data_IF_127764875720
#
_entry.id   IF_127764875720
#
_cell.length_a   1.000
_cell.length_b   1.000
_cell.length_c   1.000
_cell.angle_alpha   90.00
_cell.angle_beta   90.00
_cell.angle_gamma   90.00
#
_symmetry.space_group_name_H-M   'P 1'
#
loop_
_entity.id
_entity.type
_entity.pdbx_description
1 polymer ?
#
# COMPACT_ATOMS: atom_id res chain seq x y z
N UNK A 1 8.89 -17.39 -9.04
CA UNK A 1 9.71 -16.04 -9.18
C UNK A 1 10.68 -15.47 -8.03
N UNK A 2 11.06 -15.02 -7.74
CA UNK A 2 12.47 -14.21 -6.48
C UNK A 2 11.77 -12.87 -6.03
N UNK A 3 11.91 -12.39 -5.25
CA UNK A 3 11.18 -11.41 -4.85
C UNK A 3 12.05 -9.77 -5.74
N UNK A 4 13.37 -9.91 -5.44
CA UNK A 4 14.01 -9.31 -6.36
C UNK A 4 13.80 -9.28 -8.05
N UNK A 5 13.62 -10.18 -8.64
CA UNK A 5 12.92 -10.68 -9.82
C UNK A 5 11.49 -9.77 -9.89
N UNK A 6 10.44 -10.31 -9.03
CA UNK A 6 9.39 -9.68 -9.02
C UNK A 6 9.71 -7.77 -9.11
N UNK A 7 10.13 -7.57 -8.30
CA UNK A 7 10.32 -5.94 -7.53
C UNK A 7 11.09 -5.18 -9.15
N UNK A 8 12.15 -5.72 -9.49
CA UNK A 8 12.34 -5.08 -11.38
C UNK A 8 11.60 -5.54 -12.27
N UNK A 9 10.68 -6.52 -12.27
CA UNK A 9 9.74 -6.36 -13.50
C UNK A 9 8.67 -5.24 -12.98
N UNK A 10 8.42 -5.73 -11.91
CA UNK A 10 7.21 -4.10 -11.71
C UNK A 10 7.61 -2.88 -12.05
N UNK A 11 9.13 -2.71 -11.25
CA UNK A 11 9.85 -1.07 -11.34
C UNK A 11 9.90 -1.32 -12.83
N UNK A 12 10.01 -1.96 -13.79
CA UNK A 12 10.23 -2.12 -14.89
C UNK A 12 9.40 -1.38 -15.74
N UNK A 13 8.09 -1.89 -15.58
CA UNK A 13 6.40 -2.08 -15.93
C UNK A 13 5.86 -0.74 -16.02
N UNK A 14 5.85 0.08 -14.56
CA UNK A 14 5.31 1.38 -14.34
C UNK A 14 6.47 2.75 -14.39
N UNK A 15 7.55 2.14 -14.77
CA UNK A 15 9.02 3.04 -15.07
C UNK A 15 9.24 3.75 -13.62
N UNK A 16 9.10 2.83 -12.64
CA UNK A 16 8.94 3.46 -11.47
C UNK A 16 9.82 2.30 -10.32
N UNK A 17 10.35 3.56 -9.13
CA UNK A 17 11.12 3.17 -7.75
C UNK A 17 10.08 3.19 -6.24
N UNK A 18 8.99 3.72 -7.18
CA UNK A 18 8.29 4.52 -6.13
C UNK A 18 7.42 3.11 -4.85
N UNK A 19 7.48 3.03 -3.95
CA UNK A 19 7.17 2.71 -2.83
C UNK A 19 6.22 3.31 -1.80
N UNK A 20 4.73 2.74 -1.99
CA UNK A 20 3.40 3.50 -1.15
C UNK A 20 3.37 3.00 0.01
N UNK A 21 3.40 3.20 1.31
CA UNK A 21 2.69 3.11 2.68
C UNK A 21 1.70 2.69 2.56
N UNK A 22 1.10 1.61 3.19
CA UNK A 22 -0.14 1.43 3.76
C UNK A 22 -0.14 1.45 5.05
N UNK A 23 -0.49 2.49 5.48
CA UNK A 23 -0.25 2.74 7.38
C UNK A 23 -2.13 3.69 7.18
N UNK A 24 -2.90 2.81 7.52
CA UNK A 24 -4.40 3.17 8.24
C UNK A 24 -4.15 4.05 9.03
N UNK A 25 -4.23 4.90 9.78
CA UNK A 25 -4.10 5.56 10.98
C UNK A 25 -5.39 6.30 11.23
N UNK A 26 -6.39 5.74 12.19
CA UNK A 26 -7.22 6.06 12.33
C UNK A 26 -7.35 7.73 13.15
N UNK A 27 -6.91 8.39 13.53
CA UNK A 27 -6.93 9.55 13.07
C UNK A 27 -6.81 10.59 12.03
N UNK A 28 -6.58 10.21 10.91
CA UNK A 28 -5.90 10.64 9.46
C UNK A 28 -7.10 10.51 8.85
N UNK A 29 -7.05 8.66 8.90
CA UNK A 29 -8.15 8.65 7.73
C UNK A 29 -9.65 9.47 8.04
N UNK A 30 -10.87 9.27 6.64
CA UNK A 30 -11.92 9.87 6.43
C UNK A 30 -12.99 9.46 7.95
N UNK A 31 -13.59 9.59 8.40
CA UNK A 31 -14.83 8.90 9.02
C UNK A 31 -15.39 8.39 8.58
N UNK A 32 -15.53 6.83 9.70
CA UNK A 32 -16.55 5.97 8.93
C UNK A 32 -16.11 5.35 7.71
N UNK A 33 -15.00 5.06 7.43
CA UNK A 33 -14.48 4.60 6.13
C UNK A 33 -14.24 3.50 7.03
N UNK A 34 -13.89 2.08 6.75
CA UNK A 34 -12.82 1.05 7.36
C UNK A 34 -11.52 1.41 6.86
N UNK A 35 -10.55 0.66 7.23
CA UNK A 35 -8.91 0.25 6.99
C UNK A 35 -8.97 -0.31 5.81
N UNK A 36 -9.45 -1.58 5.43
CA UNK A 36 -9.67 -1.65 4.29
C UNK A 36 -10.00 -1.27 3.22
N UNK A 37 -11.17 -0.35 3.14
CA UNK A 37 -11.74 0.72 2.26
C UNK A 37 -10.54 1.85 1.61
N UNK A 38 -9.99 2.38 2.71
CA UNK A 38 -8.71 3.40 2.91
C UNK A 38 -7.58 2.62 1.94
N UNK A 39 -7.49 1.56 2.28
CA UNK A 39 -6.17 1.11 2.00
C UNK A 39 -6.60 0.82 0.34
N UNK A 40 -7.47 -0.11 -0.27
CA UNK A 40 -7.99 -0.27 -1.53
C UNK A 40 -8.10 1.12 -2.18
N UNK A 41 -8.49 2.18 -1.81
CA UNK A 41 -8.48 3.40 -2.91
C UNK A 41 -6.92 3.91 -2.65
N UNK A 42 -6.38 3.53 -1.41
CA UNK A 42 -4.78 3.96 -1.95
C UNK A 42 -3.97 2.83 -3.50
N UNK A 43 -4.26 1.83 -3.06
CA UNK A 43 -3.98 0.86 -4.68
C UNK A 43 -4.94 1.21 -5.55
N UNK A 44 -5.91 1.80 -5.79
CA UNK A 44 -6.26 1.57 -6.82
C UNK A 44 -5.86 2.91 -7.52
N UNK A 45 -5.47 3.70 -6.81
CA UNK A 45 -5.41 5.34 -7.35
C UNK A 45 -3.36 5.10 -7.71
N UNK A 46 -2.91 4.29 -7.14
CA UNK A 46 -1.09 4.54 -7.33
C UNK A 46 -1.47 2.77 -7.98
N UNK A 47 -1.42 1.96 -8.12
CA UNK A 47 -1.21 0.92 -9.12
C UNK A 47 -0.45 1.25 -10.41
N UNK A 48 -0.85 1.94 -11.29
CA UNK A 48 0.21 2.62 -12.04
C UNK A 48 1.36 3.12 -12.15
N UNK A 49 1.30 3.43 -11.02
CA UNK A 49 2.99 4.67 -10.10
C UNK A 49 3.68 3.95 -9.71
N UNK A 50 3.56 2.95 -8.98
CA UNK A 50 4.67 2.18 -7.56
C UNK A 50 5.00 1.21 -8.66
N UNK A 51 6.00 0.49 -7.97
CA UNK A 51 7.07 -0.76 -7.72
C UNK A 51 6.81 -1.69 -6.75
N UNK A 52 5.99 -0.89 -5.82
CA UNK A 52 5.20 -2.02 -4.79
C UNK A 52 4.61 -1.48 -3.44
N UNK A 53 4.19 -2.08 -2.21
CA UNK A 53 3.62 -1.59 -0.98
C UNK A 53 4.22 -1.57 0.00
N UNK A 54 4.11 -0.77 0.72
CA UNK A 54 5.55 -1.50 2.19
C UNK A 54 3.99 -1.03 3.55
N UNK A 55 3.49 -2.14 4.21
CA UNK A 55 2.28 -2.68 5.17
C UNK A 55 3.30 -1.98 6.43
N UNK A 56 2.68 -1.41 7.30
CA UNK A 56 3.43 -0.99 8.49
C UNK A 56 2.74 -1.78 9.69
N UNK A 57 3.04 -3.16 10.34
CA UNK A 57 2.29 -4.09 10.77
C UNK A 57 2.14 -3.43 12.49
N UNK A 58 2.13 -2.00 12.96
CA UNK A 58 1.95 -1.08 14.14
C UNK A 58 0.53 -0.69 14.14
N UNK A 59 0.38 -0.84 12.81
CA UNK A 59 -0.96 0.12 12.35
C UNK A 59 -2.25 -1.41 12.37
N UNK A 60 -1.45 -2.23 11.61
CA UNK A 60 -2.49 -3.43 11.74
C UNK A 60 -3.27 -3.91 12.74
N UNK A 61 -2.52 -4.00 14.48
CA UNK A 61 -2.86 -3.98 15.18
C UNK A 61 -3.67 -2.94 16.16
N UNK A 62 -3.99 -2.46 15.87
CA UNK A 62 -5.27 -0.71 15.83
C UNK A 62 -6.18 -1.50 15.63
N UNK A 63 -6.57 -1.82 14.31
CA UNK A 63 -8.27 -2.77 13.61
C UNK A 63 -7.98 -4.06 14.00
N UNK A 64 -7.12 -5.05 15.02
CA UNK A 64 -7.52 -6.31 15.77
C UNK A 64 -8.55 -6.31 16.87
N UNK A 65 -9.59 -6.09 17.13
CA UNK A 65 -10.83 -5.65 17.95
C UNK A 65 -12.00 -6.52 16.93
#
# INVERSE_FOLDING_TARGET
MKFLEKLKQAGNRNKSLLCVGLDPDPKLMPVGMSALEFNREIIEATAPFVCGYKINLAFTKLWAN
#
